data_IF_093462560257
#
_entry.id   IF_093462560257
#
_cell.length_a   1.000
_cell.length_b   1.000
_cell.length_c   1.000
_cell.angle_alpha   90.00
_cell.angle_beta   90.00
_cell.angle_gamma   90.00
#
_symmetry.space_group_name_H-M   'P 1'
#
loop_
_entity.id
_entity.type
_entity.pdbx_description
1 polymer ?
#
# COMPACT_ATOMS: atom_id res chain seq x y z
N UNK A 1 10.57 -25.27 10.72
CA UNK A 1 9.47 -24.64 9.94
C UNK A 1 8.58 -23.46 11.32
N UNK A 2 8.62 -22.40 10.54
CA UNK A 2 7.92 -21.27 11.66
C UNK A 2 6.11 -21.24 11.41
N UNK A 3 5.23 -21.58 12.65
CA UNK A 3 4.04 -21.91 12.48
C UNK A 3 3.48 -20.40 12.20
N UNK A 4 3.93 -19.71 11.90
CA UNK A 4 3.77 -18.16 11.98
C UNK A 4 2.59 -17.91 10.46
N UNK A 5 2.66 -18.96 9.36
CA UNK A 5 1.95 -18.79 7.99
C UNK A 5 0.51 -19.67 8.67
N UNK A 6 0.86 -20.54 9.36
CA UNK A 6 0.07 -21.34 9.79
C UNK A 6 -1.67 -20.90 10.19
N UNK A 7 -2.81 -21.98 9.81
CA UNK A 7 -4.36 -21.56 10.30
C UNK A 7 -4.33 -19.63 9.87
N UNK A 8 -4.08 -19.33 9.29
CA UNK A 8 -4.19 -17.63 8.75
C UNK A 8 -5.82 -17.62 8.40
N UNK A 9 -6.43 -18.25 8.11
CA UNK A 9 -7.74 -18.05 7.87
C UNK A 9 -8.80 -18.47 9.12
N UNK A 10 -8.19 -18.91 10.07
CA UNK A 10 -8.94 -19.02 11.27
C UNK A 10 -8.74 -18.11 11.73
N UNK A 11 -7.94 -17.10 12.01
CA UNK A 11 -7.77 -16.22 12.55
C UNK A 11 -8.81 -15.22 12.45
N UNK A 12 -9.49 -14.42 13.55
CA UNK A 12 -9.89 -12.94 13.33
C UNK A 12 -9.20 -11.76 13.57
N UNK A 13 -9.56 -10.77 13.46
CA UNK A 13 -8.80 -9.63 13.14
C UNK A 13 -7.82 -9.65 14.20
N UNK A 14 -8.66 -9.62 15.40
CA UNK A 14 -7.53 -9.52 16.80
C UNK A 14 -6.39 -10.63 16.94
N UNK A 15 -6.35 -11.72 16.42
CA UNK A 15 -5.47 -12.55 15.95
C UNK A 15 -4.42 -12.31 15.39
N UNK A 16 -4.94 -11.90 14.15
CA UNK A 16 -3.95 -10.47 13.27
C UNK A 16 -2.92 -10.09 13.58
N UNK A 17 -3.92 -9.15 14.24
CA UNK A 17 -2.92 -8.20 14.91
C UNK A 17 -2.27 -8.47 16.35
N UNK A 18 -2.54 -9.25 17.34
CA UNK A 18 -1.43 -10.49 17.95
C UNK A 18 -0.21 -11.04 17.56
N UNK A 19 -0.43 -11.52 16.52
CA UNK A 19 0.50 -12.14 15.25
C UNK A 19 1.40 -11.76 14.75
N UNK A 20 1.36 -10.62 14.02
CA UNK A 20 1.62 -9.69 13.43
C UNK A 20 2.38 -8.79 14.04
N UNK A 21 2.35 -8.28 15.51
CA UNK A 21 2.66 -7.20 16.41
C UNK A 21 3.78 -8.43 16.86
N UNK A 22 3.48 -9.56 16.83
CA UNK A 22 4.51 -10.03 17.81
C UNK A 22 6.31 -9.74 17.29
N UNK A 23 7.08 -9.75 18.57
CA UNK A 23 8.70 -9.05 18.28
C UNK A 23 9.51 -10.19 17.07
N UNK A 24 8.98 -11.57 17.17
CA UNK A 24 9.60 -12.40 16.36
C UNK A 24 9.34 -12.45 14.61
N UNK A 25 8.29 -11.93 14.26
CA UNK A 25 7.98 -11.39 12.91
C UNK A 25 9.03 -10.72 12.35
N UNK A 26 9.45 -9.91 12.82
CA UNK A 26 10.74 -9.21 12.22
C UNK A 26 11.90 -10.36 11.77
N UNK A 27 12.18 -11.01 13.07
CA UNK A 27 13.57 -12.14 12.13
C UNK A 27 12.47 -13.34 11.00
N UNK A 28 11.37 -13.60 10.83
CA UNK A 28 10.42 -14.67 10.12
C UNK A 28 10.89 -14.46 8.87
N UNK A 29 11.73 -16.09 8.34
CA UNK A 29 11.73 -15.73 6.84
C UNK A 29 10.12 -16.77 6.02
N UNK A 30 10.46 -16.09 5.04
CA UNK A 30 8.96 -17.18 4.13
C UNK A 30 9.10 -16.81 2.87
N UNK A 31 8.45 -17.64 2.40
CA UNK A 31 8.34 -17.95 0.81
C UNK A 31 7.32 -16.20 0.45
N UNK A 32 7.59 -15.77 -0.76
CA UNK A 32 6.77 -14.57 -1.34
C UNK A 32 4.97 -14.89 -1.61
N UNK A 33 4.81 -16.44 -1.73
CA UNK A 33 3.42 -16.62 -1.59
C UNK A 33 2.86 -17.02 0.21
N UNK A 34 3.73 -17.47 1.00
CA UNK A 34 2.87 -17.23 2.39
C UNK A 34 3.07 -15.64 2.68
N UNK A 35 4.08 -14.71 2.71
CA UNK A 35 3.54 -13.33 2.60
C UNK A 35 2.49 -12.88 2.49
N UNK A 36 2.15 -13.22 0.95
CA UNK A 36 0.84 -12.23 0.00
C UNK A 36 -0.11 -13.16 0.43
N UNK A 37 -0.27 -14.43 1.38
CA UNK A 37 -1.33 -15.17 1.55
C UNK A 37 -1.70 -14.38 3.02
N UNK A 38 -0.54 -13.80 4.02
CA UNK A 38 -0.69 -13.53 5.31
C UNK A 38 -1.66 -11.85 5.08
N UNK A 39 -0.89 -11.06 3.94
CA UNK A 39 -1.54 -9.55 3.69
C UNK A 39 -2.49 -9.75 3.11
N UNK A 40 -2.95 -10.55 2.59
CA UNK A 40 -4.43 -10.79 1.95
C UNK A 40 -5.72 -11.75 2.77
N UNK A 41 -5.77 -12.13 4.01
CA UNK A 41 -5.98 -12.69 5.48
C UNK A 41 -6.61 -11.48 6.19
N UNK A 42 -5.39 -10.56 6.66
CA UNK A 42 -5.44 -9.56 7.47
C UNK A 42 -6.14 -8.67 7.05
N UNK A 43 -6.05 -8.48 5.10
CA UNK A 43 -6.63 -7.33 4.53
C UNK A 43 -8.17 -7.94 4.94
N UNK A 44 -8.60 -8.93 4.39
CA UNK A 44 -9.84 -9.52 4.07
C UNK A 44 -10.57 -9.34 5.91
N UNK A 45 -9.91 -9.83 6.81
CA UNK A 45 -10.49 -9.53 8.05
C UNK A 45 -10.79 -8.26 8.71
N UNK A 46 -9.68 -7.21 8.27
CA UNK A 46 -10.54 -5.86 8.11
C UNK A 46 -11.31 -5.35 7.46
N UNK A 47 -11.35 -6.03 6.19
CA UNK A 47 -12.69 -5.55 5.16
C UNK A 47 -13.70 -5.76 5.24
N UNK A 48 -13.68 -6.77 6.62
CA UNK A 48 -15.54 -7.32 6.55
C UNK A 48 -16.43 -6.67 7.32
N UNK A 49 -15.99 -5.71 8.49
CA UNK A 49 -16.63 -4.85 9.13
C UNK A 49 -16.26 -3.58 9.71
N UNK A 50 -16.03 -3.07 8.42
CA UNK A 50 -15.18 -1.41 8.85
C UNK A 50 -15.89 -0.33 9.47
N UNK A 51 -17.42 -0.72 10.07
CA UNK A 51 -17.73 0.00 10.19
C UNK A 51 -17.72 0.06 12.10
N UNK A 52 -17.74 -1.06 12.49
CA UNK A 52 -17.73 -1.65 13.99
C UNK A 52 -16.07 -1.73 14.27
N UNK A 53 -14.85 -0.76 13.50
CA UNK A 53 -13.88 -0.87 14.45
C UNK A 53 -13.84 0.19 14.98
N UNK A 54 -13.15 0.18 16.41
CA UNK A 54 -12.74 0.86 17.55
C UNK A 54 -11.34 2.28 17.01
N UNK A 55 -11.39 2.96 17.59
CA UNK A 55 -9.93 3.25 17.46
C UNK A 55 -8.98 2.71 18.14
N UNK A 56 -9.00 1.67 18.92
CA UNK A 56 -8.09 0.75 19.48
C UNK A 56 -7.50 -0.20 18.40
N UNK A 57 -8.53 -1.01 18.26
CA UNK A 57 -8.35 -1.77 17.14
C UNK A 57 -8.00 -1.44 15.77
N UNK A 58 -7.93 -0.14 15.32
CA UNK A 58 -6.98 0.40 14.24
C UNK A 58 -5.74 1.04 14.67
N UNK A 59 -5.57 1.06 16.26
CA UNK A 59 -4.28 1.63 16.20
C UNK A 59 -3.41 0.18 16.33
N UNK A 60 -3.87 -0.98 16.86
CA UNK A 60 -3.82 -2.10 16.91
C UNK A 60 -2.91 -2.90 15.01
N UNK A 61 -4.04 -2.57 14.58
CA UNK A 61 -3.78 -2.90 13.19
C UNK A 61 -2.75 -1.48 12.83
N UNK A 62 -2.61 -0.10 12.85
CA UNK A 62 -0.91 0.51 12.40
C UNK A 62 -0.05 0.00 13.22
N UNK A 63 0.08 -0.98 13.97
CA UNK A 63 1.37 -1.20 14.42
C UNK A 63 1.55 -2.54 13.51
N UNK A 64 0.56 -3.81 13.68
CA UNK A 64 0.39 -4.96 13.08
C UNK A 64 0.78 -5.16 11.59
N UNK A 65 -0.12 -4.33 10.94
CA UNK A 65 0.32 -3.92 8.98
C UNK A 65 1.52 -3.72 8.99
N UNK A 66 1.70 -2.40 9.04
CA UNK A 66 3.86 -2.33 8.88
C UNK A 66 4.84 -3.15 9.19
N UNK A 67 4.55 -4.16 10.28
CA UNK A 67 5.22 -5.01 11.04
C UNK A 67 5.18 -5.95 9.72
N UNK A 68 4.28 -6.51 9.09
CA UNK A 68 3.95 -7.39 8.45
C UNK A 68 4.59 -6.78 6.87
N UNK A 69 4.51 -6.34 6.65
CA UNK A 69 4.79 -5.10 5.22
C UNK A 69 5.93 -5.15 5.35
N UNK A 70 6.94 -4.43 6.41
CA UNK A 70 8.46 -4.81 6.76
C UNK A 70 9.04 -5.81 6.36
N UNK A 71 8.68 -7.04 7.60
CA UNK A 71 9.05 -8.04 7.30
C UNK A 71 8.77 -9.00 6.04
N UNK A 72 7.95 -9.09 5.33
CA UNK A 72 7.47 -9.57 3.83
C UNK A 72 8.89 -8.94 2.92
N UNK A 73 9.29 -7.33 3.03
CA UNK A 73 9.82 -6.95 2.64
C UNK A 73 11.12 -7.67 2.43
N UNK A 74 11.80 -7.79 4.17
CA UNK A 74 12.80 -8.07 4.28
C UNK A 74 13.15 -9.42 3.99
N UNK A 75 12.01 -10.35 3.52
CA UNK A 75 12.21 -12.04 3.82
C UNK A 75 12.50 -11.95 2.21
N UNK A 76 11.69 -11.20 1.23
CA UNK A 76 11.71 -11.51 -0.02
C UNK A 76 11.87 -10.74 -0.85
N UNK A 77 13.14 -10.09 -0.74
CA UNK A 77 14.14 -8.84 -1.61
C UNK A 77 13.41 -7.82 -2.59
N UNK A 78 13.52 -7.72 -3.32
CA UNK A 78 13.24 -6.82 -4.66
C UNK A 78 12.02 -6.32 -4.78
N UNK A 79 10.83 -7.25 -4.12
CA UNK A 79 9.69 -6.89 -4.67
C UNK A 79 8.87 -5.65 -3.46
N UNK A 80 9.62 -4.72 -3.35
CA UNK A 80 9.47 -3.51 -2.89
C UNK A 80 7.96 -2.81 -3.29
N UNK A 81 8.06 -2.84 -4.83
CA UNK A 81 6.96 -2.42 -5.34
C UNK A 81 5.63 -3.01 -4.61
N UNK A 82 5.64 -4.62 -4.69
CA UNK A 82 4.58 -5.56 -4.63
C UNK A 82 3.85 -4.78 -2.69
N UNK A 83 5.02 -4.62 -1.79
CA UNK A 83 4.53 -4.03 -0.57
C UNK A 83 4.73 -3.00 -0.74
N UNK A 84 4.41 -1.89 -1.22
CA UNK A 84 4.19 -0.66 -0.98
C UNK A 84 3.17 -0.62 -1.63
N UNK A 85 2.85 -1.32 -2.91
CA UNK A 85 1.59 -1.17 -3.26
C UNK A 85 0.12 -1.84 -2.14
N UNK A 86 0.72 -3.10 -1.57
CA UNK A 86 -0.36 -3.06 -0.76
C UNK A 86 -0.82 -2.43 0.44
N UNK A 87 0.74 -1.48 0.86
CA UNK A 87 0.39 -0.95 2.02
C UNK A 87 -0.64 0.46 1.64
N UNK A 88 -0.27 1.02 0.18
CA UNK A 88 -0.93 2.26 -0.19
C UNK A 88 -2.42 1.64 -0.27
N UNK A 89 -2.52 0.61 -1.28
CA UNK A 89 -4.37 0.28 -1.55
C UNK A 89 -5.24 -0.11 -0.07
N UNK A 90 -4.79 -0.79 0.78
CA UNK A 90 -5.09 -0.81 2.36
C UNK A 90 -5.22 0.36 2.84
N UNK A 91 -4.53 1.27 2.77
CA UNK A 91 -4.63 3.02 3.61
C UNK A 91 -5.63 3.40 2.83
N UNK A 92 -5.14 3.35 1.36
CA UNK A 92 -6.37 4.10 0.55
C UNK A 92 -8.42 3.42 1.13
N UNK A 93 -7.92 2.45 0.98
CA UNK A 93 -9.52 1.71 1.50
C UNK A 93 -10.15 2.16 2.53
N UNK A 94 -9.17 2.19 3.91
CA UNK A 94 -9.27 2.24 4.89
C UNK A 94 -9.91 4.18 4.79
N UNK A 95 -9.31 5.14 4.21
CA UNK A 95 -9.11 6.26 4.59
C UNK A 95 -10.63 6.70 3.68
N UNK A 96 -11.12 5.55 2.93
CA UNK A 96 -12.41 5.92 1.85
C UNK A 96 -13.64 5.54 3.02
N UNK A 97 -13.70 4.13 3.74
CA UNK A 97 -14.67 4.00 4.39
C UNK A 97 -14.51 4.21 5.44
N UNK A 98 -13.46 4.20 6.23
CA UNK A 98 -12.97 4.68 8.05
C UNK A 98 -13.14 6.34 8.30
N UNK A 99 -12.64 6.79 7.17
CA UNK A 99 -12.16 8.10 7.38
C UNK A 99 -10.63 8.63 7.93
N UNK A 100 -10.39 10.14 8.07
CA UNK A 100 -9.44 10.37 8.52
C UNK A 100 -9.32 10.47 10.20
N UNK A 101 -8.11 10.19 10.88
CA UNK A 101 -8.50 9.77 12.25
C UNK A 101 -7.15 10.58 13.17
N UNK A 102 -7.20 11.49 13.57
CA UNK A 102 -5.52 12.41 13.77
C UNK A 102 -4.82 11.45 15.15
N UNK A 103 -5.56 10.59 15.69
CA UNK A 103 -4.59 9.85 16.53
C UNK A 103 -4.58 8.32 16.37
N UNK A 104 -4.67 8.13 14.96
CA UNK A 104 -4.24 6.62 14.13
C UNK A 104 -3.65 6.84 13.02
N UNK A 105 -1.93 6.40 12.88
CA UNK A 105 -1.20 7.27 12.05
C UNK A 105 -1.57 6.85 10.62
N UNK A 106 -1.98 5.51 10.59
CA UNK A 106 -2.78 4.45 9.30
C UNK A 106 -3.43 5.21 8.73
N UNK A 107 -4.06 6.12 9.19
CA UNK A 107 -5.45 6.90 8.78
C UNK A 107 -4.95 8.16 8.22
N UNK A 108 -3.69 8.63 8.55
CA UNK A 108 -2.81 9.89 8.43
C UNK A 108 -2.51 10.00 6.30
N UNK A 109 -3.62 10.80 5.97
CA UNK A 109 -3.56 10.83 4.15
C UNK A 109 -1.67 11.07 3.85
N UNK A 110 -1.47 12.25 4.44
CA UNK A 110 -0.18 12.68 3.92
C UNK A 110 1.09 11.74 3.83
N UNK A 111 1.17 11.15 4.99
CA UNK A 111 2.27 10.61 4.47
C UNK A 111 2.31 9.37 3.14
N UNK A 112 1.30 9.28 2.78
CA UNK A 112 0.76 8.49 1.92
C UNK A 112 0.86 9.08 0.53
N UNK A 113 0.71 9.93 0.37
CA UNK A 113 1.13 10.88 -1.08
C UNK A 113 2.23 11.66 -1.50
N UNK A 114 3.42 11.60 -0.27
CA UNK A 114 4.71 11.50 -0.11
C UNK A 114 5.10 10.46 -0.60
N UNK A 115 5.10 9.31 -0.20
CA UNK A 115 5.62 7.91 -0.41
C UNK A 115 5.25 7.53 -2.04
N UNK A 116 4.18 7.70 -2.14
CA UNK A 116 3.27 7.33 -3.55
C UNK A 116 4.66 8.10 -4.86
N UNK A 117 4.32 9.31 -4.54
CA UNK A 117 5.05 10.71 -5.12
C UNK A 117 6.76 9.82 -5.54
N UNK A 118 7.33 9.75 -4.35
CA UNK A 118 8.91 9.51 -4.04
C UNK A 118 9.10 7.94 -4.77
N UNK A 119 8.05 6.97 -4.95
CA UNK A 119 7.77 5.72 -5.72
C UNK A 119 7.78 5.54 -7.37
N UNK A 120 7.30 7.05 -7.63
CA UNK A 120 7.14 6.93 -9.25
C UNK A 120 8.58 6.41 -9.76
N UNK A 121 8.96 5.41 -11.05
CA UNK A 121 9.72 4.80 -11.39
C UNK A 121 10.69 5.85 -12.42
N UNK A 122 10.10 7.24 -12.66
CA UNK A 122 10.41 7.87 -13.44
C UNK A 122 9.99 9.52 -13.38
N UNK A 123 10.29 10.54 -13.92
CA UNK A 123 10.43 11.64 -14.04
C UNK A 123 8.45 11.62 -14.77
N UNK A 124 8.35 12.82 -14.30
CA UNK A 124 6.98 13.55 -15.27
C UNK A 124 7.45 13.80 -16.62
N UNK A 125 8.59 14.21 -17.07
CA UNK A 125 8.84 14.94 -18.49
C UNK A 125 9.30 13.53 -19.39
N UNK A 126 9.97 12.80 -18.31
CA UNK A 126 9.97 11.04 -19.16
C UNK A 126 8.69 10.41 -19.26
N UNK A 127 7.90 10.34 -18.33
CA UNK A 127 6.50 9.93 -18.69
C UNK A 127 6.47 10.20 -19.62
N UNK A 128 5.29 11.62 -20.03
CA UNK A 128 4.92 12.33 -21.17
C UNK A 128 5.60 12.30 -22.17
N UNK A 129 7.05 12.00 -22.25
CA UNK A 129 7.77 11.84 -23.65
C UNK A 129 7.47 10.26 -24.11
N UNK A 130 7.45 9.21 -23.01
CA UNK A 130 7.18 7.85 -23.19
C UNK A 130 5.82 7.27 -23.34
N UNK A 131 4.91 7.63 -22.75
CA UNK A 131 3.21 7.06 -22.07
C UNK A 131 2.55 7.47 -23.88
N UNK A 132 2.53 8.20 -24.69
CA UNK A 132 2.29 7.89 -25.49
C UNK A 132 2.79 7.06 -26.99
N UNK A 133 3.48 6.54 -26.91
CA UNK A 133 4.75 5.76 -27.96
C UNK A 133 4.11 4.15 -27.23
N UNK A 134 4.13 4.22 -26.06
CA UNK A 134 4.14 3.21 -25.24
C UNK A 134 4.01 1.31 -25.67
N UNK A 135 3.08 1.16 -27.14
CA UNK A 135 3.70 0.39 -27.96
C UNK A 135 4.79 -0.18 -28.05
N UNK A 136 5.45 0.69 -28.48
CA UNK A 136 6.72 0.27 -29.03
C UNK A 136 8.08 0.84 -28.20
N UNK A 137 7.99 0.89 -26.94
CA UNK A 137 8.93 0.51 -25.79
C UNK A 137 9.16 -0.65 -25.63
N UNK A 138 10.15 -1.05 -25.02
CA UNK A 138 10.73 -2.18 -24.36
C UNK A 138 10.00 -2.39 -23.10
N UNK A 139 9.95 -3.91 -22.98
CA UNK A 139 9.00 -4.22 -21.82
C UNK A 139 8.88 -3.36 -20.23
N UNK A 140 10.31 -3.47 -19.76
CA UNK A 140 10.85 -2.91 -18.17
C UNK A 140 9.89 -1.53 -18.68
N UNK A 141 10.10 -0.76 -19.42
CA UNK A 141 10.00 1.04 -19.82
C UNK A 141 7.89 0.87 -19.99
N UNK A 142 7.13 -0.44 -20.51
CA UNK A 142 6.21 -0.55 -20.20
C UNK A 142 5.34 -0.58 -18.95
N UNK A 143 6.77 -1.48 -18.07
CA UNK A 143 6.06 -2.02 -16.59
C UNK A 143 6.07 -0.58 -15.71
N UNK A 144 7.30 0.08 -16.20
CA UNK A 144 7.36 1.10 -15.23
C UNK A 144 6.24 2.52 -15.46
N UNK A 145 5.74 2.27 -16.71
CA UNK A 145 4.36 3.29 -16.99
C UNK A 145 3.18 2.66 -16.49
N UNK A 146 2.78 1.49 -16.21
CA UNK A 146 2.16 0.65 -15.51
C UNK A 146 1.78 0.63 -13.70
N UNK A 147 3.48 0.96 -13.61
CA UNK A 147 3.52 1.19 -12.05
C UNK A 147 3.07 2.45 -11.98
N UNK A 148 3.81 3.79 -12.74
CA UNK A 148 3.26 5.08 -12.66
C UNK A 148 1.76 5.09 -12.65
N UNK A 149 0.93 4.44 -13.27
CA UNK A 149 -0.65 4.47 -13.64
C UNK A 149 -1.46 4.05 -12.20
N UNK A 150 -0.91 2.87 -11.69
CA UNK A 150 -1.10 2.58 -10.46
C UNK A 150 -1.14 3.61 -9.21
N UNK A 151 -0.16 3.76 -9.35
CA UNK A 151 0.71 4.85 -8.19
C UNK A 151 -0.50 6.55 -8.16
N UNK A 152 -0.93 6.74 -9.86
CA UNK A 152 -1.67 7.28 -10.28
C UNK A 152 -3.02 7.33 -9.66
N UNK A 153 -3.38 6.12 -9.57
CA UNK A 153 -4.92 5.91 -9.67
C UNK A 153 -4.96 5.62 -8.02
N UNK A 154 -3.87 4.96 -7.45
CA UNK A 154 -3.68 4.95 -5.80
C UNK A 154 -4.39 6.57 -5.46
N UNK A 155 -3.09 7.57 -6.16
CA UNK A 155 -3.25 9.04 -5.36
C UNK A 155 -4.15 9.95 -6.00
N UNK A 156 -5.36 9.39 -6.91
CA UNK A 156 -6.66 9.81 -7.09
C UNK A 156 -7.56 9.34 -5.95
N UNK A 157 -7.60 8.44 -5.28
CA UNK A 157 -8.53 7.59 -4.63
C UNK A 157 -8.33 8.45 -3.38
N UNK A 158 -7.46 9.04 -2.70
CA UNK A 158 -6.79 9.62 -1.50
C UNK A 158 -6.59 11.35 -1.37
N UNK A 159 -6.93 11.50 -2.73
CA UNK A 159 -6.73 13.48 -3.27
C UNK A 159 -7.76 13.95 -2.17
N UNK A 160 -9.34 13.95 -2.07
CA UNK A 160 -10.04 14.11 -1.30
C UNK A 160 -9.82 14.58 0.15
N UNK A 161 -8.93 13.92 0.71
CA UNK A 161 -7.92 14.24 1.75
C UNK A 161 -6.68 14.65 2.04
N UNK A 162 -6.34 15.28 0.66
CA UNK A 162 -5.02 15.77 0.32
C UNK A 162 -4.70 17.17 -0.05
N UNK A 163 -6.26 17.83 -0.47
CA UNK A 163 -5.84 19.25 -0.88
C UNK A 163 -5.12 20.13 -0.23
N UNK A 164 -5.00 20.07 1.11
CA UNK A 164 -3.96 21.65 1.64
C UNK A 164 -2.64 21.11 1.58
N UNK A 165 -1.83 19.99 1.15
CA UNK A 165 -0.49 19.27 1.31
C UNK A 165 -0.23 20.05 0.60
N UNK A 166 1.61 20.01 0.80
CA UNK A 166 2.26 20.88 -0.05
C UNK A 166 2.57 20.32 -1.11
N UNK A 167 2.74 19.53 -1.49
CA UNK A 167 2.77 18.30 -2.79
C UNK A 167 1.49 18.19 -3.80
N UNK A 168 0.33 18.73 -3.34
CA UNK A 168 -0.96 19.18 -4.15
C UNK A 168 -0.77 19.33 -5.74
N UNK A 169 0.11 20.30 -5.97
CA UNK A 169 0.09 20.75 -7.47
C UNK A 169 1.39 19.86 -8.10
N UNK A 170 2.01 19.47 -7.59
CA UNK A 170 2.75 18.37 -7.89
C UNK A 170 1.78 17.25 -8.59
N UNK A 171 1.00 16.61 -7.64
CA UNK A 171 -0.19 15.34 -7.26
C UNK A 171 -0.93 16.55 -8.46
N UNK A 172 -1.23 17.40 -8.88
CA UNK A 172 -2.45 17.41 -9.94
C UNK A 172 -1.66 17.37 -11.26
N UNK A 173 -0.59 17.78 -11.47
CA UNK A 173 0.73 17.93 -12.66
C UNK A 173 0.56 16.00 -12.94
N UNK A 174 0.94 15.46 -11.90
CA UNK A 174 1.23 13.88 -12.72
C UNK A 174 -0.59 13.41 -12.87
N UNK A 175 -1.42 13.98 -12.57
CA UNK A 175 -2.95 13.23 -12.70
C UNK A 175 -3.04 13.77 -14.20
N UNK A 176 -2.68 14.90 -14.68
CA UNK A 176 -2.84 15.18 -16.44
C UNK A 176 -2.59 14.40 -17.40
N UNK A 177 -1.80 13.59 -16.61
CA UNK A 177 -0.86 12.34 -17.67
C UNK A 177 -1.77 10.97 -17.60
N UNK A 178 -2.46 10.89 -16.56
CA UNK A 178 -3.52 9.68 -16.03
C UNK A 178 -4.08 8.66 -17.16
N UNK A 179 -4.35 9.52 -18.47
CA UNK A 179 -5.19 9.25 -19.20
C UNK A 179 -4.12 9.04 -20.45
N UNK A 180 -3.48 9.05 -20.17
CA UNK A 180 -2.53 8.45 -21.29
C UNK A 180 -1.27 7.40 -21.45
N UNK A 181 -2.06 6.94 -19.93
CA UNK A 181 -1.00 5.84 -19.50
C UNK A 181 -1.09 4.40 -19.96
N UNK A 182 -0.57 3.69 -20.39
CA UNK A 182 -1.20 2.13 -20.90
C UNK A 182 -1.90 1.15 -19.49
#
# INVERSE_FOLDING_TARGET
MSGLFDDLDRLDLDGHVRRWSAPDVVRADGEVNQWIAASQAFTHHLQQDPARLSDDRLRGVGVAWPALMAAAERSTGPQRDEWLMRDLWLRAWLLKHVGPRPDVPLLDPRPLLDRALDALPMSREETAVLAPRWRELEREQILALRMTKRLLAFMRAVAPHLRDHPRWAEQEAWQQLAGDLP
#
